data_IF_146809620873
#
_entry.id   IF_146809620873
#
_cell.length_a   1.000
_cell.length_b   1.000
_cell.length_c   1.000
_cell.angle_alpha   90.00
_cell.angle_beta   90.00
_cell.angle_gamma   90.00
#
_symmetry.space_group_name_H-M   'P 1'
#
loop_
_entity.id
_entity.type
_entity.pdbx_description
1 polymer ?
#
# COMPACT_ATOMS: atom_id res chain seq x y z
N UNK A 1 -13.77 -16.32 -8.50
CA UNK A 1 -13.50 -15.86 -8.63
C UNK A 1 -11.54 -16.23 -9.11
N UNK A 2 -11.42 -15.89 -9.89
CA UNK A 2 -9.85 -15.96 -10.49
C UNK A 2 -8.80 -14.92 -9.46
N UNK A 3 -7.77 -16.48 -9.38
CA UNK A 3 -6.53 -16.12 -8.37
C UNK A 3 -5.68 -14.58 -9.32
N UNK A 4 -6.15 -14.15 -10.37
CA UNK A 4 -4.88 -13.51 -10.87
C UNK A 4 -5.93 -11.68 -10.78
N UNK A 5 -7.36 -11.74 -10.69
CA UNK A 5 -7.84 -10.76 -10.51
C UNK A 5 -7.08 -9.98 -8.88
N UNK A 6 -7.01 -10.55 -7.96
CA UNK A 6 -6.50 -10.26 -6.39
C UNK A 6 -5.21 -10.08 -7.00
N UNK A 7 -3.88 -10.45 -7.45
CA UNK A 7 -2.82 -9.98 -7.87
C UNK A 7 -3.02 -8.41 -8.11
N UNK A 8 -3.93 -8.04 -9.14
CA UNK A 8 -3.66 -6.82 -10.13
C UNK A 8 -4.25 -5.47 -8.94
N UNK A 9 -5.03 -5.61 -8.10
CA UNK A 9 -5.95 -4.90 -7.17
C UNK A 9 -4.66 -5.13 -6.07
N UNK A 10 -4.04 -5.82 -5.44
CA UNK A 10 -3.18 -6.16 -4.68
C UNK A 10 -1.96 -5.24 -4.93
N UNK A 11 -1.24 -4.96 -6.36
CA UNK A 11 -0.68 -4.34 -6.83
C UNK A 11 -0.59 -2.70 -7.44
N UNK A 12 -1.89 -2.49 -7.11
CA UNK A 12 -2.51 -1.45 -7.76
C UNK A 12 -2.24 -0.64 -5.71
N UNK A 13 -3.47 -1.32 -4.86
CA UNK A 13 -3.08 -0.54 -3.42
C UNK A 13 -1.78 -0.42 -3.24
N UNK A 14 -0.81 -1.34 -3.53
CA UNK A 14 0.86 -1.13 -3.04
C UNK A 14 1.41 0.30 -4.10
N UNK A 15 1.08 0.63 -4.72
CA UNK A 15 1.00 1.38 -5.84
C UNK A 15 0.68 2.78 -5.28
N UNK A 16 -0.20 2.79 -4.52
CA UNK A 16 -0.91 4.19 -4.01
C UNK A 16 -0.26 3.89 -2.56
N UNK A 17 0.16 3.48 -1.57
CA UNK A 17 0.79 2.99 -0.50
C UNK A 17 2.17 3.94 -0.53
N UNK A 18 2.84 3.28 -2.09
CA UNK A 18 4.21 3.79 -1.93
C UNK A 18 3.93 5.36 -2.94
N UNK A 19 2.89 5.72 -3.64
CA UNK A 19 3.23 7.22 -3.69
C UNK A 19 2.81 7.96 -2.71
N UNK A 20 2.09 7.63 -1.83
CA UNK A 20 1.73 8.33 -0.10
C UNK A 20 3.03 8.28 0.30
N UNK A 21 4.12 7.41 0.79
CA UNK A 21 5.41 7.42 0.78
C UNK A 21 6.57 8.47 0.34
N UNK A 22 6.32 8.14 -1.02
CA UNK A 22 6.80 9.25 -1.62
C UNK A 22 6.85 10.71 -1.68
N UNK A 23 5.35 11.08 -1.21
CA UNK A 23 4.90 12.55 -1.46
C UNK A 23 4.52 12.39 0.35
N UNK A 24 5.61 11.92 1.29
CA UNK A 24 5.17 12.14 2.78
C UNK A 24 4.15 12.74 3.29
N UNK A 25 2.76 12.01 2.33
CA UNK A 25 1.69 12.21 3.20
C UNK A 25 1.46 10.66 4.12
N UNK A 26 2.12 9.97 3.92
CA UNK A 26 2.13 8.53 5.26
C UNK A 26 2.96 9.13 6.73
N UNK A 27 2.08 9.03 7.67
CA UNK A 27 2.72 9.41 9.14
C UNK A 27 2.44 8.32 10.13
N UNK A 28 3.33 7.79 10.37
CA UNK A 28 3.62 6.26 11.06
C UNK A 28 3.73 6.57 12.34
N UNK A 29 3.58 6.41 13.66
CA UNK A 29 3.35 6.67 15.14
C UNK A 29 5.12 5.51 15.09
N UNK A 30 5.73 6.38 16.33
CA UNK A 30 7.16 5.57 16.64
C UNK A 30 6.82 3.92 17.03
N UNK A 31 5.94 4.05 17.65
CA UNK A 31 5.95 2.77 18.56
C UNK A 31 5.24 1.68 17.37
N UNK A 32 4.93 1.77 16.34
CA UNK A 32 4.43 0.61 15.08
C UNK A 32 5.48 -0.04 14.89
N UNK A 33 6.72 -0.17 15.28
CA UNK A 33 7.64 -0.90 14.63
C UNK A 33 7.65 -2.22 13.46
N UNK A 34 6.73 -3.32 14.67
CA UNK A 34 6.17 -4.15 13.06
C UNK A 34 6.07 -3.63 12.04
N UNK A 35 5.47 -2.50 11.87
CA UNK A 35 4.94 -2.16 10.35
C UNK A 35 6.19 -1.41 9.90
N UNK A 36 7.11 -0.92 10.42
CA UNK A 36 8.45 -0.25 9.61
C UNK A 36 9.12 -1.14 9.60
N UNK A 37 8.75 -2.34 10.05
CA UNK A 37 10.02 -3.80 9.76
C UNK A 37 9.17 -4.22 8.36
N UNK A 38 7.90 -4.37 9.05
CA UNK A 38 7.40 -4.90 7.67
C UNK A 38 7.40 -4.27 6.36
N UNK A 39 7.51 -2.79 6.28
CA UNK A 39 7.62 -2.06 4.74
C UNK A 39 9.54 -2.21 4.77
N UNK A 40 10.33 -2.20 5.71
CA UNK A 40 11.60 -2.83 5.29
C UNK A 40 11.70 -3.99 4.48
N UNK A 41 11.06 -4.94 4.89
CA UNK A 41 10.98 -6.37 4.41
C UNK A 41 10.95 -6.56 2.83
N UNK A 42 9.59 -5.41 2.63
CA UNK A 42 8.86 -5.38 1.04
C UNK A 42 10.18 -5.76 -0.14
N UNK A 43 10.38 -6.34 -0.87
CA UNK A 43 11.12 -6.79 -1.52
C UNK A 43 9.93 -6.55 -3.71
N UNK A 44 10.49 -6.20 -4.08
CA UNK A 44 10.08 -6.05 -5.80
C UNK A 44 10.88 -7.44 -6.36
N UNK A 45 10.12 -7.56 -7.40
CA UNK A 45 10.24 -9.09 -8.34
C UNK A 45 11.46 -8.20 -9.52
N UNK A 46 11.97 -9.37 -10.23
CA UNK A 46 12.67 -8.41 -11.13
C UNK A 46 12.04 -7.64 -12.40
N UNK A 47 10.82 -7.78 -12.26
CA UNK A 47 10.32 -6.96 -13.19
C UNK A 47 9.33 -5.82 -12.08
N UNK A 48 9.85 -5.21 -11.65
CA UNK A 48 9.84 -3.90 -10.55
C UNK A 48 8.28 -4.36 -10.05
N UNK A 49 7.32 -5.18 -10.16
CA UNK A 49 6.70 -5.28 -9.61
C UNK A 49 6.72 -6.00 -7.75
N UNK A 50 5.89 -5.92 -7.19
CA UNK A 50 6.03 -5.95 -5.45
C UNK A 50 5.93 -7.36 -5.36
N UNK A 51 7.01 -7.93 -4.82
CA UNK A 51 6.83 -9.36 -4.46
C UNK A 51 6.27 -9.78 -2.94
N UNK A 52 4.88 -10.10 -3.19
CA UNK A 52 3.66 -10.35 -2.90
C UNK A 52 3.97 -11.25 -1.21
N UNK A 53 5.01 -12.29 -1.44
CA UNK A 53 5.67 -13.55 -0.22
C UNK A 53 6.50 -12.72 0.75
N UNK A 54 6.99 -11.55 0.46
CA UNK A 54 7.35 -10.71 1.07
C UNK A 54 6.96 -9.40 2.02
N UNK A 55 5.36 -9.42 2.73
CA UNK A 55 4.67 -8.64 2.88
C UNK A 55 4.23 -9.31 3.86
N UNK A 56 3.83 -8.77 5.01
CA UNK A 56 3.33 -9.11 6.30
C UNK A 56 1.68 -8.44 6.57
N UNK A 57 0.96 -9.07 6.90
CA UNK A 57 -0.07 -8.44 7.27
C UNK A 57 -0.20 -7.05 7.56
N UNK A 58 0.86 -6.70 8.33
CA UNK A 58 0.77 -4.69 9.05
C UNK A 58 0.78 -3.98 7.71
N UNK A 59 1.70 -4.67 6.65
CA UNK A 59 1.86 -3.66 5.81
C UNK A 59 0.65 -4.14 4.65
N UNK A 60 -0.01 -5.48 4.44
CA UNK A 60 -1.45 -5.17 3.85
C UNK A 60 -2.38 -4.66 4.36
N UNK A 61 -2.52 -4.60 5.49
CA UNK A 61 -3.54 -3.81 6.52
C UNK A 61 -3.54 -2.09 5.50
N UNK A 62 -2.10 -1.73 6.05
CA UNK A 62 -1.40 0.09 5.57
C UNK A 62 -2.22 -0.11 4.19
N UNK A 63 -1.84 -0.95 3.37
CA UNK A 63 -1.94 -0.48 1.96
C UNK A 63 -3.73 -0.59 1.24
N UNK A 64 -4.10 -0.92 2.36
CA UNK A 64 -5.63 -1.26 2.28
C UNK A 64 -6.28 -0.07 2.65
N UNK A 65 -5.48 0.43 3.54
CA UNK A 65 -6.26 1.93 4.72
C UNK A 65 -6.19 3.05 3.67
N UNK A 66 -4.59 3.16 2.64
CA UNK A 66 -4.26 4.42 2.00
C UNK A 66 -5.29 4.10 0.68
N UNK A 67 -5.54 3.11 0.08
CA UNK A 67 -6.23 2.89 -1.06
C UNK A 67 -7.74 3.80 -0.72
N UNK A 68 -7.98 3.50 0.16
CA UNK A 68 -9.54 3.84 0.75
C UNK A 68 -9.49 5.29 1.33
N UNK A 69 -8.19 5.92 1.42
CA UNK A 69 -8.06 7.42 1.71
C UNK A 69 -7.71 8.10 0.25
N UNK A 70 -7.80 7.48 -0.50
CA UNK A 70 -7.33 8.09 -1.45
C UNK A 70 -8.82 8.15 -2.23
N UNK A 71 -9.50 6.96 -2.42
CA UNK A 71 -10.70 7.33 -2.74
C UNK A 71 -11.93 8.31 -2.59
N UNK A 72 -11.41 8.84 -0.92
CA UNK A 72 -12.42 9.68 -0.27
C UNK A 72 -12.01 10.90 -0.60
N UNK A 73 -10.15 10.94 -0.93
CA UNK A 73 -9.72 12.26 -1.73
C UNK A 73 -10.19 12.93 -2.93
N UNK A 74 -10.26 11.96 -3.22
CA UNK A 74 -10.85 11.83 -5.29
C UNK A 74 -12.12 12.42 -4.79
N UNK A 75 -12.65 11.70 -4.27
CA UNK A 75 -14.18 12.23 -3.66
C UNK A 75 -14.72 13.55 -3.90
N UNK A 76 -14.13 14.24 -2.75
CA UNK A 76 -13.99 15.31 -1.76
C UNK A 76 -13.48 16.27 -2.87
N UNK A 77 -12.08 16.29 -3.87
CA UNK A 77 -11.81 17.05 -5.18
C UNK A 77 -13.31 17.37 -6.56
N UNK A 78 -13.87 15.75 -6.34
CA UNK A 78 -14.60 16.18 -7.32
C UNK A 78 -16.15 16.84 -7.02
N UNK A 79 -16.46 17.12 -5.81
CA UNK A 79 -17.41 18.28 -5.13
C UNK A 79 -17.18 19.66 -5.18
N UNK A 80 -15.70 20.25 -5.66
CA UNK A 80 -15.61 21.50 -5.59
C UNK A 80 -15.21 22.25 -6.84
#
# INVERSE_FOLDING_TARGET
>A
MSKFEDNREFVRKFYFLKEHMEHSKLKITMNSVGLVTGLNKVKYLPNRRIDLFTINESVRTLANMMEQMQYYSDKDEEKE
#
